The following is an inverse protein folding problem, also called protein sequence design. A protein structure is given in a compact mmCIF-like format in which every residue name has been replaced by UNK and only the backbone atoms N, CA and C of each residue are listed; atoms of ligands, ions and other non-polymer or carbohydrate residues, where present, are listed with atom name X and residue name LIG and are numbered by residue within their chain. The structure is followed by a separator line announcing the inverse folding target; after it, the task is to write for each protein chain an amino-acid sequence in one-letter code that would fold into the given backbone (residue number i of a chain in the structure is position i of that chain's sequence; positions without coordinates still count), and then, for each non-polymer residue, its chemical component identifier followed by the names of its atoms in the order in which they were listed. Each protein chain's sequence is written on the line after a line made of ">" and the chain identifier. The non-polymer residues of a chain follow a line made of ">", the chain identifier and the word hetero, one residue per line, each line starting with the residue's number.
data_IF_926685272534
#
_entry.id   IF_926685272534
#
_cell.length_a   1.000
_cell.length_b   1.000
_cell.length_c   1.000
_cell.angle_alpha   90.00
_cell.angle_beta   90.00
_cell.angle_gamma   90.00
#
_symmetry.space_group_name_H-M   'P 1'
#
loop_
_entity.id
_entity.type
_entity.pdbx_description
1 polymer ?
#
# COMPACT_ATOMS: atom_id res chain seq x y z
N UNK A 1 59.97 11.75 15.00
CA UNK A 1 58.10 12.06 14.91
C UNK A 1 57.70 12.25 13.21
N UNK A 2 58.21 10.74 13.42
CA UNK A 2 57.22 10.33 11.74
C UNK A 2 56.42 9.38 11.89
N UNK A 3 56.38 8.89 12.81
CA UNK A 3 55.21 7.49 13.00
C UNK A 3 53.96 7.88 13.59
N UNK A 4 53.96 9.54 13.88
CA UNK A 4 52.33 9.98 14.66
C UNK A 4 51.17 10.39 12.98
N UNK A 5 52.08 10.74 12.15
CA UNK A 5 51.65 11.34 11.01
C UNK A 5 51.12 10.51 10.62
N UNK A 6 51.75 9.10 10.16
CA UNK A 6 51.21 7.78 9.48
C UNK A 6 49.76 7.37 10.49
N UNK A 7 49.80 7.12 11.57
CA UNK A 7 49.08 6.76 12.32
C UNK A 7 47.62 7.98 12.35
N UNK A 8 47.69 8.73 12.25
CA UNK A 8 46.70 9.80 12.05
C UNK A 8 46.02 9.77 10.75
N UNK A 9 47.10 9.62 9.61
CA UNK A 9 46.50 9.58 7.94
C UNK A 9 45.33 7.85 7.97
N UNK A 10 45.94 6.54 8.67
CA UNK A 10 45.48 5.31 8.57
C UNK A 10 44.16 5.94 9.32
N UNK A 11 43.86 6.25 10.44
CA UNK A 11 42.51 6.79 11.22
C UNK A 11 41.64 7.55 9.88
N UNK A 12 42.23 8.17 9.73
CA UNK A 12 41.30 9.12 8.80
C UNK A 12 41.15 8.20 7.66
N UNK A 13 41.69 7.46 7.11
CA UNK A 13 40.84 6.31 5.91
C UNK A 13 40.36 5.38 6.33
N UNK A 14 40.59 4.94 7.58
CA UNK A 14 39.19 3.88 8.28
C UNK A 14 38.51 4.76 8.70
N UNK A 15 38.05 5.92 9.13
CA UNK A 15 37.15 6.77 9.30
C UNK A 15 36.18 7.19 7.82
N UNK A 16 36.82 7.24 6.90
CA UNK A 16 36.85 7.52 5.60
C UNK A 16 35.93 5.68 5.05
N UNK A 17 36.28 4.91 5.30
CA UNK A 17 35.76 3.75 5.02
C UNK A 17 34.67 3.29 5.64
N UNK A 18 34.01 3.96 6.72
CA UNK A 18 33.05 3.29 7.17
C UNK A 18 32.04 4.36 7.30
N UNK A 19 32.04 5.79 6.25
CA UNK A 19 30.88 6.52 6.36
C UNK A 19 30.07 6.07 4.86
N UNK A 20 30.52 5.38 4.04
CA UNK A 20 30.34 4.91 2.67
C UNK A 20 29.62 4.03 2.88
N UNK A 21 29.96 2.82 3.80
CA UNK A 21 28.86 1.34 4.02
C UNK A 21 27.62 1.77 4.70
N UNK A 22 27.57 2.63 5.59
CA UNK A 22 26.35 2.95 6.13
C UNK A 22 25.41 3.68 5.16
N UNK A 23 25.50 4.58 4.83
CA UNK A 23 24.64 5.26 3.27
C UNK A 23 24.49 4.26 2.05
N UNK A 24 25.14 3.23 1.96
CA UNK A 24 24.80 1.83 1.10
C UNK A 24 23.92 1.15 1.56
N UNK A 25 24.07 0.53 2.53
CA UNK A 25 22.72 0.27 3.34
C UNK A 25 21.54 0.68 3.39
N UNK A 26 21.82 2.10 4.01
CA UNK A 26 20.50 3.13 3.63
C UNK A 26 19.69 3.39 2.49
N UNK A 27 20.59 3.19 1.57
CA UNK A 27 19.98 3.28 -0.06
C UNK A 27 19.72 1.87 -0.81
N UNK A 28 20.30 0.45 0.11
CA UNK A 28 19.56 -0.56 -0.17
C UNK A 28 18.57 -0.72 0.84
N UNK A 29 18.21 -0.60 1.74
CA UNK A 29 17.47 -0.35 2.64
C UNK A 29 16.32 0.50 2.07
N UNK A 30 16.20 1.59 1.51
CA UNK A 30 15.44 1.97 0.89
C UNK A 30 15.06 2.03 -0.68
N UNK A 31 15.55 1.67 -1.37
CA UNK A 31 15.69 0.86 -2.88
C UNK A 31 14.74 -0.58 -2.71
N UNK A 32 15.34 -1.47 -1.90
CA UNK A 32 14.22 -2.99 -1.47
C UNK A 32 13.03 -2.63 -0.97
N UNK A 33 12.90 -0.95 -0.01
CA UNK A 33 11.84 -0.63 0.62
C UNK A 33 10.95 0.38 -0.17
N UNK A 34 11.22 0.07 -1.58
CA UNK A 34 10.23 1.09 -2.59
C UNK A 34 9.49 0.31 -3.45
N UNK A 35 10.08 -0.40 -3.87
CA UNK A 35 9.16 -0.98 -4.73
C UNK A 35 8.91 -2.88 -4.08
N UNK A 36 9.11 -3.30 -3.72
CA UNK A 36 9.22 -4.18 -2.63
C UNK A 36 7.78 -4.29 -1.81
N UNK A 37 7.97 -2.82 -0.98
CA UNK A 37 6.46 -2.70 0.46
C UNK A 37 5.76 -1.97 -0.69
N UNK A 38 5.76 -1.62 -1.85
CA UNK A 38 4.25 -0.80 -2.70
C UNK A 38 3.63 -2.38 -3.01
N UNK A 39 4.51 -3.53 -3.42
CA UNK A 39 4.13 -4.70 -3.85
C UNK A 39 3.57 -5.43 -2.73
N UNK A 40 3.62 -5.57 -1.48
CA UNK A 40 4.50 -6.37 -0.23
C UNK A 40 3.01 -6.14 0.67
N UNK A 41 2.33 -5.11 0.65
CA UNK A 41 1.42 -5.10 1.94
C UNK A 41 -0.23 -5.42 1.15
N UNK A 42 -0.56 -6.28 1.98
CA UNK A 42 -2.34 -6.79 1.54
C UNK A 42 -2.97 -5.45 1.26
N UNK A 43 -3.78 -5.27 0.31
CA UNK A 43 -4.41 -4.30 0.29
C UNK A 43 -6.18 -5.15 0.24
N UNK A 44 -6.89 -4.45 0.72
CA UNK A 44 -8.45 -5.04 1.03
C UNK A 44 -9.94 -3.81 0.26
N UNK A 45 -10.05 -4.06 -0.38
CA UNK A 45 -11.60 -3.39 -1.19
C UNK A 45 -12.82 -3.71 -0.47
N UNK A 46 -13.61 -3.39 0.06
CA UNK A 46 -15.23 -3.68 -0.10
C UNK A 46 -16.26 -2.69 -0.82
N UNK A 47 -17.17 -3.70 -1.37
CA UNK A 47 -18.21 -2.91 -2.38
C UNK A 47 -19.12 -3.24 -1.70
N UNK A 48 -20.23 -2.52 -1.03
CA UNK A 48 -21.55 -2.50 -1.11
C UNK A 48 -22.50 -3.19 -2.36
N UNK A 49 -23.59 -3.79 -2.03
CA UNK A 49 -24.53 -4.00 -3.14
C UNK A 49 -24.58 -3.25 -4.07
N UNK A 50 -24.64 -1.89 -4.00
CA UNK A 50 -24.92 -1.01 -5.02
C UNK A 50 -23.40 -0.87 -5.95
N UNK A 51 -22.56 -1.30 -5.64
CA UNK A 51 -21.11 -1.13 -6.51
C UNK A 51 -20.69 -0.12 -6.15
N UNK A 52 -20.71 0.32 -4.73
CA UNK A 52 -19.85 1.44 -4.13
C UNK A 52 -18.85 1.14 -3.21
N UNK A 53 -17.63 1.42 -3.22
CA UNK A 53 -16.28 1.64 -2.22
C UNK A 53 -16.61 2.03 -0.98
N UNK A 54 -17.10 1.20 0.32
CA UNK A 54 -17.09 1.50 1.43
C UNK A 54 -16.32 1.51 2.61
N UNK A 55 -14.98 0.36 2.07
CA UNK A 55 -13.96 0.04 2.68
C UNK A 55 -12.65 -0.02 1.85
N UNK A 56 -11.58 0.72 2.08
CA UNK A 56 -10.32 0.34 1.62
C UNK A 56 -9.29 0.47 2.69
N UNK A 57 -8.78 -0.44 3.17
CA UNK A 57 -7.46 -0.89 3.60
C UNK A 57 -5.74 -1.21 2.92
N UNK A 58 -4.86 -0.68 3.18
CA UNK A 58 -3.72 -1.12 2.68
C UNK A 58 -2.91 -1.66 4.18
N UNK A 59 -2.37 -2.29 3.93
CA UNK A 59 -1.62 -3.72 5.17
C UNK A 59 -2.28 -4.12 6.39
N UNK A 60 -2.18 -4.80 7.33
CA UNK A 60 -2.81 -5.45 7.96
C UNK A 60 -2.63 -5.03 9.42
N UNK A 61 -3.22 -3.98 10.32
CA UNK A 61 -3.29 -4.35 11.50
C UNK A 61 -3.10 -5.01 12.70
N UNK A 62 -4.40 -5.01 13.45
CA UNK A 62 -4.95 -6.47 14.10
C UNK A 62 -5.58 -6.82 14.02
N UNK A 63 -5.55 -8.36 14.59
CA UNK A 63 -7.00 -8.92 13.48
C UNK A 63 -8.21 -8.44 14.26
N UNK A 64 -8.50 -8.26 15.33
CA UNK A 64 -9.22 -7.52 16.47
C UNK A 64 -9.88 -6.24 15.36
N UNK A 65 -8.72 -5.07 15.43
CA UNK A 65 -9.51 -4.24 14.31
C UNK A 65 -9.71 -4.51 13.27
N UNK A 66 -9.25 -5.45 12.34
CA UNK A 66 -9.90 -5.63 11.15
C UNK A 66 -11.41 -5.85 10.78
N UNK A 67 -11.66 -7.22 11.94
CA UNK A 67 -13.07 -7.62 12.33
C UNK A 67 -14.19 -6.57 12.44
N UNK A 68 -13.58 -5.54 13.44
CA UNK A 68 -14.69 -4.51 13.79
C UNK A 68 -15.15 -3.45 12.57
N UNK A 69 -13.91 -3.38 11.75
CA UNK A 69 -14.25 -2.92 10.45
C UNK A 69 -15.08 -3.30 10.03
N UNK A 70 -14.54 -4.62 9.36
CA UNK A 70 -15.86 -5.38 8.54
C UNK A 70 -16.87 -5.53 9.28
N UNK A 71 -16.94 -5.31 10.34
CA UNK A 71 -18.47 -5.83 10.79
C UNK A 71 -19.50 -4.19 10.93
N UNK A 72 -18.68 -3.38 11.09
CA UNK A 72 -19.16 -1.74 10.45
C UNK A 72 -19.57 -1.83 9.09
N UNK A 73 -19.03 -2.51 8.14
CA UNK A 73 -19.44 -1.59 6.72
C UNK A 73 -20.26 -3.40 6.37
N UNK A 74 -20.47 -4.89 7.24
CA UNK A 74 -21.28 -5.21 6.62
C UNK A 74 -22.44 -5.22 7.55
N UNK A 75 -22.74 -4.19 8.29
CA UNK A 75 -23.89 -3.35 9.38
C UNK A 75 -24.41 -1.90 8.40
N UNK A 76 -24.15 -2.11 6.90
CA UNK A 76 -23.98 -1.12 5.93
C UNK A 76 -23.21 0.55 6.14
N UNK A 77 -22.29 0.48 7.20
CA UNK A 77 -21.51 1.82 7.87
C UNK A 77 -20.36 1.61 6.39
N UNK A 78 -19.52 2.93 6.38
CA UNK A 78 -18.58 3.28 5.57
C UNK A 78 -17.61 3.94 6.36
N UNK A 79 -16.74 3.11 6.18
CA UNK A 79 -15.14 3.75 6.79
C UNK A 79 -14.09 4.40 6.11
N UNK A 80 -13.94 5.11 6.11
CA UNK A 80 -12.73 6.06 5.19
C UNK A 80 -11.40 6.32 5.52
N UNK A 81 -10.78 6.07 6.06
CA UNK A 81 -9.43 6.08 6.52
C UNK A 81 -8.45 6.90 5.15
N UNK A 82 -7.84 8.09 5.92
CA UNK A 82 -7.30 8.88 5.07
C UNK A 82 -5.77 8.23 5.45
N UNK A 83 -4.90 7.65 4.06
CA UNK A 83 -3.89 7.25 4.21
C UNK A 83 -2.73 7.98 5.56
N UNK A 84 -3.17 8.67 5.91
CA UNK A 84 -2.12 9.75 6.65
C UNK A 84 -2.98 9.78 8.11
N UNK A 85 -3.50 9.24 8.39
CA UNK A 85 -4.20 9.43 9.71
C UNK A 85 -3.27 9.65 10.82
N UNK A 86 -1.96 9.33 10.68
CA UNK A 86 -1.73 9.81 11.99
C UNK A 86 -0.65 10.64 12.01
N UNK A 87 -0.48 11.79 12.44
CA UNK A 87 0.39 12.81 12.83
C UNK A 87 1.79 12.69 12.10
N UNK A 88 2.24 11.48 12.70
CA UNK A 88 3.93 11.32 12.13
C UNK A 88 3.90 10.67 11.26
N UNK A 89 3.07 9.79 10.39
CA UNK A 89 2.83 9.52 9.01
C UNK A 89 2.79 11.43 8.15
N UNK A 90 1.73 11.94 8.56
CA UNK A 90 1.92 13.15 8.10
C UNK A 90 2.70 13.92 7.91
N UNK A 91 3.74 13.85 9.00
CA UNK A 91 4.55 14.54 9.14
C UNK A 91 6.33 14.56 8.08
N UNK A 92 5.84 12.71 8.08
CA UNK A 92 7.12 11.57 6.91
C UNK A 92 6.98 12.25 5.75
N UNK A 93 5.34 11.97 5.36
CA UNK A 93 4.93 11.99 3.58
C UNK A 93 5.54 13.34 3.01
N UNK A 94 5.11 14.93 4.09
CA UNK A 94 5.22 15.81 4.28
C UNK A 94 6.48 16.56 3.42
N UNK A 95 7.72 15.66 4.61
CA UNK A 95 9.00 15.41 4.51
C UNK A 95 9.24 15.37 2.83
N UNK A 96 9.10 13.86 3.07
CA UNK A 96 9.51 13.30 1.30
C UNK A 96 8.96 13.70 0.32
N UNK A 97 7.79 14.59 0.18
CA UNK A 97 7.03 15.29 -0.79
C UNK A 97 7.85 16.57 -1.21
N UNK A 98 8.24 17.08 -0.08
CA UNK A 98 9.02 18.16 0.04
C UNK A 98 10.57 18.06 -0.33
N UNK A 99 10.99 16.85 0.00
CA UNK A 99 12.08 16.15 -0.63
C UNK A 99 12.50 16.26 -2.31
N UNK A 100 11.60 15.41 -2.65
CA UNK A 100 11.15 15.49 -3.75
C UNK A 100 11.12 16.01 -4.82
N UNK A 101 10.23 17.57 -4.56
CA UNK A 101 9.94 18.39 -5.16
C UNK A 101 11.21 19.43 -5.32
N UNK A 102 12.38 19.46 -4.03
CA UNK A 102 13.31 20.25 -4.31
C UNK A 102 14.50 19.46 -4.97
N UNK A 103 14.34 18.57 -5.40
CA UNK A 103 15.40 17.59 -5.77
C UNK A 103 14.97 17.63 -7.35
N UNK A 104 13.60 17.96 -8.03
CA UNK A 104 13.29 18.35 -9.08
C UNK A 104 14.02 19.63 -9.65
N UNK A 105 14.70 19.63 -10.80
CA UNK A 105 14.95 20.49 -11.17
C UNK A 105 14.67 21.24 -12.14
N UNK A 106 13.22 20.44 -12.45
CA UNK A 106 12.56 20.95 -13.85
C UNK A 106 11.39 21.37 -13.38
N UNK A 107 11.09 21.67 -11.89
CA UNK A 107 10.24 22.53 -11.05
C UNK A 107 10.81 24.32 -11.12
N UNK A 108 10.61 25.20 -11.41
CA UNK A 108 11.03 26.31 -11.15
C UNK A 108 10.57 26.71 -9.51
N UNK A 109 11.61 27.06 -9.11
CA UNK A 109 11.87 27.68 -7.25
C UNK A 109 10.50 28.19 -7.14
N UNK A 110 9.98 29.24 -7.76
CA UNK A 110 8.78 30.37 -7.45
C UNK A 110 7.38 28.87 -7.73
N UNK A 111 7.46 28.06 -8.10
CA UNK A 111 6.16 26.89 -8.48
C UNK A 111 6.53 25.95 -7.37
N UNK A 112 7.74 25.88 -6.63
CA UNK A 112 8.45 24.24 -5.41
C UNK A 112 6.70 24.38 -4.32
N UNK A 113 6.52 25.65 -3.75
CA UNK A 113 5.13 25.48 -2.83
C UNK A 113 4.66 24.98 -3.19
N UNK A 114 3.50 25.60 -4.13
CA UNK A 114 2.39 25.23 -4.60
C UNK A 114 2.69 23.86 -5.26
N UNK A 115 3.14 23.26 -6.47
CA UNK A 115 3.53 22.04 -6.00
C UNK A 115 3.69 21.02 -4.79
N UNK A 116 4.52 21.40 -3.70
CA UNK A 116 4.33 20.75 -3.02
C UNK A 116 2.76 20.80 -1.96
N UNK A 117 2.16 21.89 -1.91
CA UNK A 117 0.69 21.63 -1.41
C UNK A 117 -0.30 20.96 -2.13
N UNK A 118 -0.01 21.02 -3.66
CA UNK A 118 -0.78 19.77 -4.52
C UNK A 118 -0.82 18.90 -4.47
N UNK A 119 0.97 18.03 -4.02
CA UNK A 119 1.01 16.65 -4.21
C UNK A 119 0.20 16.76 -2.39
N UNK A 120 0.55 16.97 -1.62
CA UNK A 120 -0.14 16.98 -0.20
C UNK A 120 -1.25 16.26 -0.38
N UNK A 121 -2.36 17.68 -1.07
CA UNK A 121 -3.72 17.38 -1.06
C UNK A 121 -3.82 16.22 -1.41
N UNK A 122 -3.24 15.89 -2.73
CA UNK A 122 -3.35 14.57 -3.26
C UNK A 122 -3.31 13.44 -2.62
N UNK A 123 -1.84 13.60 -2.34
CA UNK A 123 -1.59 12.21 -1.05
C UNK A 123 -1.72 11.95 -0.07
N UNK A 124 -2.84 12.99 0.73
CA UNK A 124 -3.37 13.06 2.22
C UNK A 124 -4.92 12.67 1.78
N UNK A 125 -5.47 13.51 0.72
CA UNK A 125 -6.65 13.07 0.32
C UNK A 125 -6.94 12.40 -1.24
N UNK A 126 -6.24 11.22 -1.81
CA UNK A 126 -6.52 10.88 -2.31
C UNK A 126 -7.98 10.41 -2.76
N UNK A 127 -8.42 10.97 -3.99
CA UNK A 127 -10.30 10.55 -4.51
C UNK A 127 -10.09 8.73 -4.36
N UNK A 128 -10.77 8.32 -3.30
CA UNK A 128 -11.12 6.74 -3.44
C UNK A 128 -11.06 5.81 -4.45
N UNK A 129 -9.41 5.60 -5.01
CA UNK A 129 -9.26 5.07 -6.29
C UNK A 129 -9.48 3.79 -6.35
N UNK A 130 -10.37 2.96 -5.53
CA UNK A 130 -10.64 1.69 -5.76
C UNK A 130 -10.72 1.12 -6.77
N UNK A 131 -11.67 2.08 -7.47
CA UNK A 131 -12.04 1.61 -9.11
C UNK A 131 -11.06 1.40 -10.14
N UNK A 132 -10.02 2.36 -9.90
CA UNK A 132 -8.93 2.55 -10.96
C UNK A 132 -7.88 1.27 -11.04
N UNK A 133 -7.93 1.08 -9.83
CA UNK A 133 -6.49 -0.09 -9.44
C UNK A 133 -7.79 -1.47 -9.82
N UNK A 134 -8.64 -1.46 -9.24
CA UNK A 134 -9.84 -2.76 -9.75
C UNK A 134 -9.99 -2.87 -11.09
N UNK A 135 -10.19 -2.09 -12.03
CA UNK A 135 -10.21 -1.90 -13.21
C UNK A 135 -8.98 -2.41 -13.90
N UNK A 136 -7.86 -1.83 -13.44
CA UNK A 136 -6.87 -2.06 -14.14
C UNK A 136 -6.22 -3.66 -14.20
N UNK A 137 -6.82 -4.08 -12.44
CA UNK A 137 -6.51 -5.86 -12.78
C UNK A 137 -7.53 -6.52 -13.48
N UNK A 138 -8.86 -6.03 -13.40
CA UNK A 138 -10.02 -6.80 -14.31
C UNK A 138 -10.00 -6.57 -15.63
N UNK A 139 -9.48 -6.09 -16.52
CA UNK A 139 -8.82 -5.85 -17.55
C UNK A 139 -7.96 -6.90 -18.04
N UNK A 140 -6.90 -6.71 -16.94
CA UNK A 140 -5.64 -8.27 -17.22
C UNK A 140 -6.56 -9.29 -16.93
N UNK A 141 -7.16 -9.40 -16.36
CA UNK A 141 -7.70 -10.71 -16.30
C UNK A 141 -8.49 -11.21 -17.24
N UNK A 142 -9.43 -10.41 -17.90
CA UNK A 142 -9.96 -10.88 -19.48
C UNK A 142 -9.16 -10.75 -20.09
N UNK A 143 -7.83 -10.17 -20.48
CA UNK A 143 -6.58 -10.63 -21.61
C UNK A 143 -6.13 -12.25 -21.22
N UNK A 144 -5.89 -12.26 -20.21
CA UNK A 144 -5.42 -13.73 -19.75
C UNK A 144 -6.28 -14.76 -19.59
N UNK A 145 -7.43 -14.89 -19.30
CA UNK A 145 -8.23 -15.84 -18.88
C UNK A 145 -9.47 -16.01 -19.84
N UNK A 146 -9.73 -14.89 -20.86
CA UNK A 146 -10.80 -14.74 -21.60
C UNK A 146 -11.85 -14.59 -21.11
N UNK A 147 -12.55 -14.38 -20.07
CA UNK A 147 -13.32 -14.46 -19.27
C UNK A 147 -13.95 -12.60 -19.16
N UNK A 148 -15.06 -12.41 -19.30
CA UNK A 148 -15.93 -11.23 -18.98
C UNK A 148 -15.36 -10.98 -17.44
N UNK A 149 -14.72 -10.52 -17.00
CA UNK A 149 -15.70 -10.58 -15.19
C UNK A 149 -15.61 -9.21 -15.05
N UNK A 150 -17.16 -9.20 -14.95
CA UNK A 150 -17.88 -7.64 -14.21
C UNK A 150 -17.68 -7.84 -12.94
N UNK A 151 -18.15 -6.91 -11.96
CA UNK A 151 -18.35 -6.62 -10.66
C UNK A 151 -20.11 -6.80 -10.68
N UNK A 152 -20.85 -6.51 -11.51
CA UNK A 152 -21.83 -6.82 -11.95
C UNK A 152 -22.53 -8.59 -12.06
N UNK A 153 -21.79 -9.11 -12.66
CA UNK A 153 -21.94 -10.84 -12.32
C UNK A 153 -21.61 -11.14 -11.17
N UNK A 154 -21.41 -10.47 -10.02
CA UNK A 154 -21.06 -11.29 -8.53
C UNK A 154 -22.89 -11.45 -8.49
N UNK A 155 -23.08 -12.32 -7.23
CA UNK A 155 -24.82 -12.20 -6.32
C UNK A 155 -25.20 -10.95 -6.25
N UNK A 156 -26.43 -10.56 -6.84
CA UNK A 156 -26.65 -9.29 -6.27
C UNK A 156 -27.09 -9.43 -4.87
N UNK A 157 -27.15 -8.50 -4.07
CA UNK A 157 -27.26 -7.97 -2.45
C UNK A 157 -26.32 -8.69 -1.52
N UNK A 158 -25.07 -9.12 -2.05
CA UNK A 158 -24.32 -9.09 -1.35
C UNK A 158 -23.14 -8.29 -0.94
N UNK A 159 -22.20 -7.59 0.15
CA UNK A 159 -20.93 -7.48 0.12
C UNK A 159 -19.98 -7.94 -1.00
N UNK A 160 -19.20 -6.99 -1.79
CA UNK A 160 -17.66 -7.66 -2.25
C UNK A 160 -16.35 -7.83 -1.56
N UNK A 161 -16.35 -8.00 -1.33
CA UNK A 161 -14.85 -8.38 -0.71
C UNK A 161 -13.80 -8.51 -1.53
N UNK A 162 -12.80 -7.92 -1.74
CA UNK A 162 -11.68 -8.00 -2.69
C UNK A 162 -9.94 -8.13 -2.12
N UNK A 163 -9.48 -9.10 -2.07
CA UNK A 163 -8.59 -9.09 -1.07
C UNK A 163 -7.63 -9.24 -2.58
N UNK A 164 -6.32 -8.03 -2.19
CA UNK A 164 -4.87 -8.20 -3.14
C UNK A 164 -3.99 -8.69 -2.35
N UNK A 165 -3.28 -10.10 -2.77
CA UNK A 165 -2.31 -10.49 -2.33
C UNK A 165 -1.10 -11.21 -2.74
N UNK A 166 0.21 -11.40 -2.71
CA UNK A 166 1.18 -12.13 -3.18
C UNK A 166 1.58 -13.03 -2.42
N UNK A 167 1.88 -14.25 -3.37
CA UNK A 167 2.36 -15.43 -2.42
C UNK A 167 3.03 -15.24 -1.67
N UNK A 168 4.48 -14.69 -1.55
CA UNK A 168 5.33 -14.23 -0.84
C UNK A 168 4.68 -13.32 0.22
N UNK A 169 4.22 -12.58 0.40
CA UNK A 169 4.28 -11.95 1.34
C UNK A 169 3.37 -12.23 2.74
N UNK A 170 4.28 -11.93 3.52
CA UNK A 170 4.19 -12.56 5.31
C UNK A 170 2.65 -11.73 5.37
N UNK A 171 2.58 -10.66 5.65
CA UNK A 171 1.16 -9.64 5.83
C UNK A 171 0.30 -10.39 5.28
N UNK A 172 -0.04 -10.71 3.95
CA UNK A 172 -0.89 -11.05 3.43
C UNK A 172 -1.51 -12.60 3.81
N UNK A 173 -0.36 -13.19 4.23
CA UNK A 173 -0.63 -15.16 4.71
C UNK A 173 -1.75 -14.33 6.12
N UNK A 174 -0.85 -13.50 7.16
CA UNK A 174 -2.11 -13.22 8.35
C UNK A 174 -3.21 -12.75 8.04
N UNK A 175 -3.17 -12.01 7.09
CA UNK A 175 -4.60 -11.48 6.43
C UNK A 175 -5.51 -12.34 5.88
N UNK A 176 -4.99 -13.71 5.10
CA UNK A 176 -5.81 -14.86 4.61
C UNK A 176 -6.59 -15.37 6.05
N UNK A 177 -5.57 -15.91 6.95
CA UNK A 177 -6.23 -16.44 8.31
C UNK A 177 -6.86 -15.73 8.97
N UNK A 178 -6.71 -14.43 8.89
CA UNK A 178 -8.28 -13.75 9.72
C UNK A 178 -9.00 -14.00 9.14
N UNK A 179 -9.05 -13.52 7.39
CA UNK A 179 -10.44 -13.38 6.82
C UNK A 179 -10.54 -15.07 6.65
N UNK A 180 -10.11 -16.46 6.93
CA UNK A 180 -10.56 -17.85 7.46
C UNK A 180 -10.93 -17.90 8.78
N UNK A 181 -11.09 -17.10 9.70
CA UNK A 181 -11.45 -17.04 10.79
C UNK A 181 -12.94 -16.06 10.39
N UNK A 182 -13.17 -15.09 9.91
CA UNK A 182 -14.19 -14.43 9.58
C UNK A 182 -14.99 -15.03 9.29
N UNK A 183 -14.71 -15.48 7.90
CA UNK A 183 -16.08 -16.00 6.52
C UNK A 183 -16.81 -17.25 7.62
N UNK A 184 -16.38 -18.16 8.11
CA UNK A 184 -17.59 -18.92 8.74
C UNK A 184 -18.85 -18.19 9.65
N UNK A 185 -18.76 -17.29 10.11
CA UNK A 185 -19.67 -16.55 11.17
C UNK A 185 -20.36 -15.45 10.34
N UNK A 186 -19.98 -15.04 8.94
CA UNK A 186 -20.35 -14.21 7.78
C UNK A 186 -20.81 -13.88 6.33
N UNK A 187 -20.13 -15.68 6.28
CA UNK A 187 -19.85 -15.46 5.02
C UNK A 187 -21.07 -15.67 3.80
N UNK A 188 -22.60 -16.17 4.40
CA UNK A 188 -23.61 -15.76 3.60
C UNK A 188 -24.04 -14.03 3.27
N UNK A 189 -23.14 -12.91 4.18
CA UNK A 189 -23.68 -11.88 3.66
C UNK A 189 -22.79 -11.16 2.53
N UNK A 190 -21.82 -11.81 2.36
CA UNK A 190 -20.48 -11.56 1.54
C UNK A 190 -19.49 -12.10 0.29
N UNK A 191 -19.01 -11.83 -0.76
CA UNK A 191 -18.37 -12.86 -1.59
C UNK A 191 -17.30 -12.54 -1.44
N UNK A 192 -16.35 -13.04 -1.10
CA UNK A 192 -14.30 -13.27 -1.69
C UNK A 192 -14.03 -13.15 -3.05
N UNK A 193 -13.17 -12.04 -3.62
CA UNK A 193 -12.66 -11.84 -4.15
C UNK A 193 -10.96 -11.98 -3.75
N UNK A 194 -10.03 -13.12 -4.17
CA UNK A 194 -8.51 -13.00 -4.34
C UNK A 194 -8.01 -12.62 -5.16
N UNK A 195 -7.40 -11.50 -5.57
CA UNK A 195 -5.83 -11.16 -6.95
C UNK A 195 -5.25 -11.25 -6.04
N UNK A 196 -4.60 -12.49 -6.44
CA UNK A 196 -3.01 -12.39 -6.60
C UNK A 196 -2.31 -11.34 -7.86
N UNK A 197 -1.12 -10.13 -7.32
CA UNK A 197 -0.43 -9.15 -7.55
C UNK A 197 0.45 -9.58 -9.04
N UNK A 198 1.12 -10.51 -8.61
CA UNK A 198 2.14 -10.78 -9.02
C UNK A 198 1.69 -11.62 -10.48
N UNK A 199 0.57 -12.26 -10.40
CA UNK A 199 0.37 -13.36 -11.83
C UNK A 199 -0.74 -12.69 -12.16
N UNK A 200 -1.21 -11.69 -11.63
CA UNK A 200 -3.02 -11.32 -12.01
C UNK A 200 -4.17 -12.78 -12.02
N UNK A 201 -3.97 -12.99 -10.76
CA UNK A 201 -5.19 -14.51 -11.23
C UNK A 201 -6.23 -14.07 -10.19
N UNK A 202 -7.80 -14.09 -10.76
CA UNK A 202 -8.23 -14.18 -9.80
C UNK A 202 -8.72 -15.17 -9.11
N UNK A 203 -9.66 -15.42 -7.96
CA UNK A 203 -10.24 -16.75 -7.50
C UNK A 203 -11.32 -16.17 -6.63
N UNK A 204 -12.72 -17.02 -7.03
CA UNK A 204 -13.82 -16.15 -6.10
C UNK A 204 -14.50 -17.65 -5.15
N UNK A 205 -14.14 -17.14 -3.80
CA UNK A 205 -14.62 -17.86 -2.57
C UNK A 205 -16.05 -17.53 -2.06
#
# INVERSE_FOLDING_TARGET
>A
MYYLKWLVLAVLIALSACSGELDKRELRLKANFSEDFDRGLPEFLVFNPEGECVYHSQGFSTEEHFFEELDIVLAGGRIERSPVDSPEKRRLLELAVRKAVYENTSIPPEQKESTIRTSLRESINPEPSCTHELEYYLGRFEERDGGDFSLQSLPGGKNVFIEFYADRCIPCKQQERAIERYSPKRGDEFVLLKVERDKARIQVQ
#
